data_IF_838609878325
#
_entry.id   IF_838609878325
#
_cell.length_a   1.000
_cell.length_b   1.000
_cell.length_c   1.000
_cell.angle_alpha   90.00
_cell.angle_beta   90.00
_cell.angle_gamma   90.00
#
_symmetry.space_group_name_H-M   'P 1'
#
loop_
_entity.id
_entity.type
_entity.pdbx_description
1 polymer ?
#
# COMPACT_ATOMS: atom_id res chain seq x y z
N UNK A 1 -22.48 16.84 -20.75
CA UNK A 1 -22.07 17.46 -20.13
C UNK A 1 -21.86 16.72 -18.77
N UNK A 2 -22.46 15.34 -18.34
CA UNK A 2 -22.27 14.37 -17.06
C UNK A 2 -21.00 13.48 -17.37
N UNK A 3 -20.00 13.53 -18.57
CA UNK A 3 -18.91 13.07 -18.17
C UNK A 3 -17.37 13.71 -17.80
N UNK A 4 -17.33 15.18 -17.45
CA UNK A 4 -16.58 16.01 -16.34
C UNK A 4 -16.69 16.05 -14.98
N UNK A 5 -17.86 15.96 -14.60
CA UNK A 5 -18.03 16.04 -13.15
C UNK A 5 -17.63 14.36 -12.22
N UNK A 6 -17.91 13.12 -13.32
CA UNK A 6 -17.83 11.91 -12.49
C UNK A 6 -16.37 11.72 -12.52
N UNK A 7 -15.09 12.43 -12.96
CA UNK A 7 -13.71 12.31 -12.81
C UNK A 7 -13.34 12.57 -11.43
N UNK A 8 -14.08 13.50 -10.62
CA UNK A 8 -13.73 14.47 -9.54
C UNK A 8 -14.34 13.29 -8.00
N UNK A 9 -14.67 12.32 -8.31
CA UNK A 9 -15.14 11.50 -6.87
C UNK A 9 -13.26 10.68 -6.70
N UNK A 10 -12.67 10.66 -6.05
CA UNK A 10 -11.83 9.82 -5.64
C UNK A 10 -12.19 8.92 -4.27
N UNK A 11 -11.83 7.64 -4.66
CA UNK A 11 -12.22 6.38 -3.83
C UNK A 11 -11.27 5.91 -2.98
N UNK A 12 -11.17 6.10 -1.86
CA UNK A 12 -9.92 5.43 -1.34
C UNK A 12 -9.70 4.04 0.01
N UNK A 13 -8.96 3.19 -0.64
CA UNK A 13 -9.29 2.17 0.00
C UNK A 13 -8.03 2.02 1.32
N UNK A 14 -8.10 1.76 2.62
CA UNK A 14 -7.16 1.98 3.44
C UNK A 14 -7.03 0.21 3.94
N UNK A 15 -6.02 -0.10 3.79
CA UNK A 15 -6.51 -2.14 3.79
C UNK A 15 -5.15 -2.31 4.88
N UNK A 16 -5.87 -2.84 6.25
CA UNK A 16 -5.19 -3.29 7.42
C UNK A 16 -4.63 -4.30 7.07
N UNK A 17 -3.42 -4.79 7.97
CA UNK A 17 -2.57 -5.79 8.22
C UNK A 17 -3.01 -6.68 9.23
N UNK A 18 -1.81 -7.55 9.45
CA UNK A 18 -2.71 -8.51 10.59
C UNK A 18 -2.49 -8.02 11.94
N UNK A 19 -3.74 -7.94 12.80
CA UNK A 19 -3.37 -7.88 14.09
C UNK A 19 -4.16 -6.64 14.23
N UNK A 20 -4.59 -5.47 13.21
CA UNK A 20 -4.70 -4.15 13.77
C UNK A 20 -5.33 -3.70 14.16
N UNK A 21 -5.45 -2.83 15.06
CA UNK A 21 -6.92 -2.04 15.91
C UNK A 21 -7.30 -1.04 14.99
N UNK A 22 -8.85 -1.33 15.14
CA UNK A 22 -9.23 -0.49 14.34
C UNK A 22 -9.23 1.45 14.58
N UNK A 23 -8.54 1.84 16.24
CA UNK A 23 -8.18 2.71 16.33
C UNK A 23 -7.13 3.20 15.38
N UNK A 24 -6.13 2.67 14.84
CA UNK A 24 -5.33 2.85 13.67
C UNK A 24 -5.81 3.41 12.61
N UNK A 25 -6.83 2.97 11.95
CA UNK A 25 -6.97 3.45 10.73
C UNK A 25 -7.73 4.76 11.08
N UNK A 26 -8.78 4.38 11.68
CA UNK A 26 -9.80 6.10 12.21
C UNK A 26 -8.84 7.41 12.20
N UNK A 27 -7.87 7.32 12.66
CA UNK A 27 -7.32 8.84 12.97
C UNK A 27 -5.80 8.78 11.17
N UNK A 28 -5.61 7.73 11.17
CA UNK A 28 -5.62 7.45 9.32
C UNK A 28 -6.19 8.12 8.19
N UNK A 29 -7.48 7.34 8.42
CA UNK A 29 -8.53 7.87 7.71
C UNK A 29 -9.25 9.37 7.89
N UNK A 30 -9.30 9.56 9.02
CA UNK A 30 -9.42 11.54 9.14
C UNK A 30 -8.24 12.45 8.38
N UNK A 31 -7.10 11.67 8.22
CA UNK A 31 -5.84 12.93 8.26
C UNK A 31 -6.38 12.65 6.40
N UNK A 32 -6.40 11.78 6.10
CA UNK A 32 -6.24 11.46 4.63
C UNK A 32 -7.88 12.50 4.02
N UNK A 33 -8.62 12.27 4.71
CA UNK A 33 -9.77 12.73 4.33
C UNK A 33 -9.56 14.39 4.50
N UNK A 34 -9.08 14.83 5.41
CA UNK A 34 -8.46 16.31 5.43
C UNK A 34 -7.41 16.54 4.35
N UNK A 35 -6.37 15.82 4.28
CA UNK A 35 -5.30 15.88 2.84
C UNK A 35 -6.12 15.90 1.58
N UNK A 36 -6.79 15.04 1.34
CA UNK A 36 -7.71 14.91 -0.15
C UNK A 36 -8.99 16.05 -0.23
N UNK A 37 -9.52 16.03 0.92
CA UNK A 37 -10.44 17.45 0.70
C UNK A 37 -9.47 18.59 0.34
N UNK A 38 -8.37 19.13 0.64
CA UNK A 38 -8.20 20.22 -0.12
C UNK A 38 -7.40 20.35 -1.72
N UNK A 39 -7.72 18.74 -1.89
CA UNK A 39 -7.19 18.95 -3.44
C UNK A 39 -8.41 19.45 -4.49
N UNK A 40 -8.70 19.24 -5.80
CA UNK A 40 -9.50 19.69 -6.50
C UNK A 40 -10.80 18.89 -6.52
N UNK A 41 -10.86 17.56 -6.00
CA UNK A 41 -11.98 16.49 -5.47
C UNK A 41 -13.05 16.60 -4.84
N UNK A 42 -14.26 16.50 -5.43
CA UNK A 42 -15.18 16.07 -4.38
C UNK A 42 -14.66 15.34 -3.17
N UNK A 43 -15.47 15.22 -1.89
CA UNK A 43 -15.17 14.97 -0.83
C UNK A 43 -14.49 13.28 -0.81
N UNK A 44 -13.57 12.97 -0.70
CA UNK A 44 -13.27 11.95 -1.47
C UNK A 44 -13.95 10.64 -0.10
N UNK A 45 -14.26 9.52 -0.68
CA UNK A 45 -14.69 8.14 -0.16
C UNK A 45 -13.93 7.56 0.07
N UNK A 46 -13.97 7.12 1.57
CA UNK A 46 -12.70 6.34 2.04
C UNK A 46 -13.33 4.89 2.78
N UNK A 47 -12.54 3.69 2.44
CA UNK A 47 -13.21 2.98 2.69
C UNK A 47 -12.56 2.08 3.67
N UNK A 48 -12.32 0.96 4.79
CA UNK A 48 -11.38 0.73 5.23
C UNK A 48 -11.83 -1.10 5.38
N UNK A 49 -11.08 -1.84 4.44
CA UNK A 49 -10.79 -3.39 4.66
C UNK A 49 -10.04 -4.18 5.80
N UNK A 50 -10.30 -5.36 6.02
CA UNK A 50 -9.28 -5.74 6.51
C UNK A 50 -9.21 -6.91 6.21
N UNK A 51 -8.48 -6.96 4.85
CA UNK A 51 -8.57 -8.40 4.07
C UNK A 51 -8.16 -9.91 5.00
N UNK A 52 -6.94 -9.85 6.15
CA UNK A 52 -6.90 -10.95 6.98
C UNK A 52 -7.76 -11.07 7.93
N UNK A 53 -8.97 -10.18 8.78
CA UNK A 53 -9.58 -9.98 9.48
C UNK A 53 -9.22 -9.02 10.08
N UNK A 54 -9.98 -8.10 11.46
CA UNK A 54 -8.94 -7.82 13.41
C UNK A 54 -8.63 -8.59 13.72
N UNK A 55 -8.57 -7.58 14.69
CA UNK A 55 -7.67 -8.31 16.26
C UNK A 55 -8.71 -9.44 16.98
N UNK A 56 -10.00 -9.52 16.13
CA UNK A 56 -10.91 -10.60 16.74
C UNK A 56 -10.13 -11.93 16.53
N UNK A 57 -9.29 -12.40 15.45
CA UNK A 57 -9.25 -13.87 15.16
C UNK A 57 -7.77 -14.14 15.40
N UNK A 58 -7.25 -15.18 14.69
CA UNK A 58 -5.87 -15.60 15.32
C UNK A 58 -5.07 -15.31 14.87
N UNK A 59 -4.37 -14.32 15.11
CA UNK A 59 -2.80 -14.01 14.99
C UNK A 59 -2.23 -14.91 14.05
N UNK A 60 -1.96 -16.30 14.47
CA UNK A 60 -0.95 -17.34 13.49
C UNK A 60 -1.57 -17.36 12.10
N UNK A 61 -3.44 -17.72 12.13
CA UNK A 61 -3.96 -18.10 10.63
C UNK A 61 -3.89 -16.33 9.83
N UNK A 62 -3.95 -15.61 10.53
CA UNK A 62 -3.31 -14.00 9.52
C UNK A 62 -2.02 -14.35 9.15
N UNK A 63 -1.15 -14.32 9.99
CA UNK A 63 0.32 -14.40 9.45
C UNK A 63 0.55 -15.76 8.06
N UNK A 64 -0.13 -16.89 8.34
CA UNK A 64 -0.10 -17.91 7.37
C UNK A 64 -0.74 -17.44 6.00
N UNK A 65 -1.96 -16.66 6.00
CA UNK A 65 -2.68 -16.02 5.06
C UNK A 65 -1.79 -15.40 4.14
N UNK A 66 -1.16 -14.35 4.82
CA UNK A 66 -0.01 -13.48 4.47
C UNK A 66 1.03 -14.33 4.06
N UNK A 67 1.77 -14.96 4.10
CA UNK A 67 2.86 -16.18 3.75
C UNK A 67 2.16 -16.66 2.77
N UNK A 68 0.89 -16.99 2.25
CA UNK A 68 0.85 -17.71 1.07
C UNK A 68 0.61 -16.37 -0.07
N UNK A 69 0.46 -15.28 0.57
CA UNK A 69 -0.20 -14.01 0.09
C UNK A 69 1.61 -13.59 -0.95
N UNK A 70 2.63 -13.71 -0.18
CA UNK A 70 3.37 -14.00 -0.48
C UNK A 70 4.17 -14.69 -1.67
N UNK A 71 4.46 -15.94 -1.22
CA UNK A 71 4.88 -16.68 -1.84
C UNK A 71 5.05 -16.42 -3.63
N UNK A 72 4.94 -16.49 -5.00
CA UNK A 72 4.96 -15.67 -5.58
C UNK A 72 4.54 -16.77 -7.81
N UNK A 73 3.94 -18.09 -7.10
CA UNK A 73 2.75 -18.19 -7.72
C UNK A 73 2.05 -17.64 -7.80
N UNK A 74 1.45 -16.91 -9.27
CA UNK A 74 0.12 -15.76 -8.86
C UNK A 74 -0.91 -16.88 -9.72
N UNK A 75 -1.26 -17.97 -8.46
CA UNK A 75 -2.54 -18.44 -7.83
C UNK A 75 -3.71 -17.24 -7.66
N UNK A 76 -4.40 -17.01 -8.50
CA UNK A 76 -5.90 -16.45 -7.98
C UNK A 76 -7.16 -16.41 -6.82
N UNK A 77 -5.84 -17.18 -5.66
CA UNK A 77 -6.69 -17.91 -4.61
C UNK A 77 -5.93 -17.55 -3.43
N UNK A 78 -5.31 -16.38 -3.16
CA UNK A 78 -4.22 -15.22 -2.30
C UNK A 78 -5.22 -15.26 -1.50
N UNK A 79 -5.69 -15.35 -0.01
CA UNK A 79 -6.98 -15.20 0.77
C UNK A 79 -7.33 -13.82 1.10
N UNK A 80 -6.64 -12.88 1.43
CA UNK A 80 -6.49 -11.43 1.09
C UNK A 80 -6.16 -10.75 0.43
N UNK A 81 -5.56 -11.07 -0.45
CA UNK A 81 -5.93 -10.37 -1.67
C UNK A 81 -7.13 -10.41 -2.92
N UNK A 82 -7.77 -11.75 -2.15
CA UNK A 82 -9.23 -12.29 -3.08
C UNK A 82 -10.41 -11.12 -2.28
N UNK A 83 -10.09 -11.68 -1.00
CA UNK A 83 -10.73 -10.50 0.39
C UNK A 83 -10.87 -9.09 -0.46
N UNK A 84 -10.12 -8.22 -0.25
CA UNK A 84 -9.68 -7.29 -0.84
C UNK A 84 -10.11 -6.77 -2.31
N UNK A 85 -9.84 -7.74 -3.41
CA UNK A 85 -10.74 -7.21 -4.18
C UNK A 85 -12.21 -7.46 -4.08
N UNK A 86 -13.10 -8.31 -3.56
CA UNK A 86 -13.91 -8.51 -3.24
C UNK A 86 -14.73 -7.38 -2.33
N UNK A 87 -14.01 -7.01 -1.57
CA UNK A 87 -14.41 -5.69 -1.12
C UNK A 87 -14.00 -4.30 -1.96
N UNK A 88 -13.38 -4.28 -2.40
CA UNK A 88 -13.31 -3.38 -3.54
C UNK A 88 -14.68 -3.49 -4.81
N UNK A 89 -14.67 -4.81 -5.26
CA UNK A 89 -15.39 -5.11 -6.01
C UNK A 89 -17.23 -4.53 -5.61
N UNK A 90 -17.80 -4.69 -4.10
CA UNK A 90 -19.13 -4.28 -3.51
C UNK A 90 -19.25 -3.21 -3.50
N UNK A 91 -17.82 -2.30 -2.92
CA UNK A 91 -18.39 -0.65 -3.07
C UNK A 91 -18.18 0.57 -4.13
N UNK A 92 -16.96 -0.43 -4.94
CA UNK A 92 -16.46 0.21 -5.99
C UNK A 92 -17.53 0.56 -7.20
N UNK A 93 -18.22 2.08 -7.80
CA UNK A 93 -19.30 2.38 -8.40
C UNK A 93 -18.59 2.20 -9.87
N UNK A 94 -17.48 1.57 -10.18
CA UNK A 94 -16.59 1.95 -11.63
C UNK A 94 -16.46 3.36 -12.01
N UNK A 95 -16.80 4.49 -11.19
CA UNK A 95 -16.28 5.82 -11.35
C UNK A 95 -15.47 6.03 -10.56
N UNK A 96 -14.52 7.07 -11.46
CA UNK A 96 -13.35 7.81 -11.15
C UNK A 96 -11.70 7.13 -10.59
N UNK A 97 -10.72 7.67 -10.21
CA UNK A 97 -9.51 6.75 -10.08
C UNK A 97 -9.82 6.21 -8.52
N UNK A 98 -8.54 5.51 -8.14
CA UNK A 98 -8.84 4.36 -6.66
C UNK A 98 -7.51 4.94 -6.25
N UNK A 99 -7.66 4.84 -4.95
CA UNK A 99 -6.07 5.11 -3.97
C UNK A 99 -6.31 4.25 -2.87
N UNK A 100 -5.25 2.87 -3.29
CA UNK A 100 -5.10 2.08 -2.37
C UNK A 100 -3.75 2.27 -1.40
N UNK A 101 -4.22 2.03 -0.37
CA UNK A 101 -2.97 2.28 0.91
C UNK A 101 -2.76 0.98 1.80
N UNK A 102 -1.78 0.35 1.93
CA UNK A 102 -1.92 -1.13 2.12
C UNK A 102 -0.56 -0.95 3.22
N UNK A 103 -0.87 -1.23 4.69
CA UNK A 103 0.28 -1.13 5.43
C UNK A 103 0.29 -2.84 6.18
N UNK A 104 1.71 -3.02 6.36
CA UNK A 104 2.24 -4.67 6.66
C UNK A 104 1.35 -5.57 5.50
N UNK A 105 1.21 -6.53 6.00
CA UNK A 105 0.30 -7.51 5.09
C UNK A 105 -0.64 -7.22 3.83
N UNK A 106 -1.57 -6.09 4.73
CA UNK A 106 -2.39 -5.22 3.90
C UNK A 106 -1.83 -4.45 2.54
N UNK A 107 -0.54 -4.05 2.62
CA UNK A 107 0.30 -3.95 1.27
C UNK A 107 0.17 -4.71 0.32
N UNK A 108 0.34 -6.10 0.90
CA UNK A 108 0.40 -7.43 -0.23
C UNK A 108 -0.85 -7.70 -0.80
N UNK A 109 -2.08 -7.50 0.20
CA UNK A 109 -3.00 -8.12 0.01
C UNK A 109 -4.18 -6.32 -1.32
N UNK A 110 -3.32 -5.66 -0.70
CA UNK A 110 -3.66 -4.29 -2.06
C UNK A 110 -3.09 -4.44 -3.16
N UNK A 111 -1.69 -5.15 -3.24
CA UNK A 111 -1.31 -5.37 -4.70
C UNK A 111 -2.00 -6.58 -5.44
N UNK A 112 -2.41 -7.54 -5.19
CA UNK A 112 -3.17 -8.57 -5.50
C UNK A 112 -3.82 -8.29 -5.95
N UNK A 113 -5.21 -7.77 -5.29
CA UNK A 113 -6.49 -6.69 -5.67
C UNK A 113 -6.20 -5.90 -6.79
N UNK A 114 -5.17 -5.29 -6.67
CA UNK A 114 -5.00 -4.19 -7.59
C UNK A 114 -4.72 -5.08 -9.14
N UNK A 115 -3.60 -5.82 -9.15
CA UNK A 115 -3.16 -6.40 -9.89
C UNK A 115 -4.59 -7.95 -10.40
N UNK A 116 -5.58 -8.26 -9.35
CA UNK A 116 -6.63 -9.16 -10.17
C UNK A 116 -7.77 -7.98 -10.80
N UNK A 117 -8.15 -7.13 -10.64
CA UNK A 117 -9.04 -5.92 -10.92
C UNK A 117 -8.49 -5.40 -12.30
N UNK A 118 -7.08 -4.73 -12.48
CA UNK A 118 -6.51 -4.38 -13.17
C UNK A 118 -6.77 -5.13 -14.51
N UNK A 119 -6.56 -6.47 -14.18
CA UNK A 119 -6.75 -7.66 -15.85
C UNK A 119 -8.19 -7.74 -15.96
N UNK A 120 -8.82 -7.77 -14.98
CA UNK A 120 -10.50 -7.56 -15.38
C UNK A 120 -10.81 -6.13 -15.87
N UNK A 121 -10.21 -5.77 -15.81
CA UNK A 121 -10.31 -3.93 -16.57
C UNK A 121 -11.07 -3.08 -15.85
N UNK A 122 -11.79 -3.45 -14.43
CA UNK A 122 -12.53 -3.17 -13.35
C UNK A 122 -11.74 -1.68 -13.12
N UNK A 123 -10.33 -1.76 -12.29
CA UNK A 123 -9.44 -0.41 -12.35
C UNK A 123 -8.69 0.22 -13.56
N UNK A 124 -9.47 1.09 -13.84
CA UNK A 124 -8.30 1.30 -15.12
C UNK A 124 -7.29 2.53 -14.87
N UNK A 125 -7.83 3.72 -13.27
CA UNK A 125 -6.76 4.36 -13.16
C UNK A 125 -6.63 4.00 -11.79
N UNK A 126 -5.71 4.02 -11.19
CA UNK A 126 -5.67 3.70 -9.83
C UNK A 126 -3.79 3.62 -9.19
N UNK A 127 -3.97 4.28 -8.26
CA UNK A 127 -2.33 4.07 -7.47
C UNK A 127 -2.45 3.32 -6.46
N UNK A 128 -1.42 2.65 -5.63
CA UNK A 128 -1.11 1.77 -4.38
C UNK A 128 -0.16 2.30 -3.86
N UNK A 129 -0.43 2.38 -2.43
CA UNK A 129 0.92 2.62 -1.71
C UNK A 129 1.05 1.41 -0.69
N UNK A 130 2.14 1.19 -0.88
CA UNK A 130 2.44 -0.17 0.33
C UNK A 130 3.36 1.17 1.21
N UNK A 131 2.98 0.64 2.75
CA UNK A 131 3.58 1.27 4.01
C UNK A 131 4.09 0.61 5.17
N UNK A 132 5.27 0.10 4.86
CA UNK A 132 5.81 -1.24 5.83
C UNK A 132 5.89 -2.65 5.59
N UNK A 133 5.30 -2.57 4.40
CA UNK A 133 4.64 -4.14 3.86
C UNK A 133 6.18 -5.02 3.36
N UNK A 134 5.43 -6.50 3.04
CA UNK A 134 6.60 -7.51 2.67
C UNK A 134 6.62 -6.61 1.30
N UNK A 135 8.02 -7.15 0.85
CA UNK A 135 8.33 -7.14 -0.76
C UNK A 135 7.46 -8.21 -1.57
N UNK A 136 6.92 -7.89 -2.83
CA UNK A 136 6.31 -8.61 -3.53
C UNK A 136 6.40 -7.91 -5.24
N UNK A 137 7.28 -9.12 -6.08
CA UNK A 137 7.18 -8.80 -6.96
C UNK A 137 6.15 -8.00 -7.96
N UNK A 138 6.73 -6.41 -8.32
CA UNK A 138 5.54 -5.68 -8.64
C UNK A 138 5.68 -6.08 -10.48
N UNK A 139 4.69 -6.04 -11.07
CA UNK A 139 4.27 -6.61 -12.51
C UNK A 139 5.00 -5.06 -13.49
N UNK A 140 5.95 -5.01 -14.10
CA UNK A 140 6.79 -4.22 -15.26
C UNK A 140 5.68 -2.75 -15.59
N UNK A 141 4.41 -3.49 -15.96
CA UNK A 141 3.17 -2.33 -16.44
C UNK A 141 2.60 -1.59 -15.25
N UNK A 142 2.60 -2.11 -14.19
CA UNK A 142 2.17 -1.45 -12.90
C UNK A 142 3.08 -1.23 -11.79
N UNK A 143 4.54 -0.40 -12.21
CA UNK A 143 5.59 -0.18 -11.46
C UNK A 143 5.44 1.51 -11.24
N UNK A 144 4.76 1.91 -12.25
CA UNK A 144 4.52 3.84 -12.24
C UNK A 144 3.53 3.82 -11.31
N UNK A 145 2.90 2.68 -10.78
CA UNK A 145 1.20 3.26 -10.32
C UNK A 145 2.22 2.99 -8.80
N UNK A 146 2.61 1.94 -8.24
CA UNK A 146 3.04 1.68 -7.04
C UNK A 146 4.36 2.26 -6.28
N UNK A 147 3.44 2.87 -4.74
CA UNK A 147 4.85 3.19 -4.08
C UNK A 147 5.27 2.33 -2.63
N UNK A 148 6.44 2.59 -2.63
CA UNK A 148 6.36 1.60 -1.30
C UNK A 148 7.29 2.60 -0.50
N UNK A 149 7.06 2.68 0.29
CA UNK A 149 7.70 3.47 2.05
C UNK A 149 8.31 2.47 3.62
N UNK A 150 8.99 2.82 3.72
CA UNK A 150 9.28 2.09 4.92
C UNK A 150 10.19 2.92 5.98
N UNK A 151 10.32 2.10 7.27
CA UNK A 151 11.11 2.65 8.16
C UNK A 151 12.43 3.06 7.87
N UNK A 152 12.95 3.95 8.36
CA UNK A 152 14.58 3.90 8.36
C UNK A 152 15.10 4.81 9.38
N UNK A 153 16.27 4.53 10.29
CA UNK A 153 16.84 5.40 11.18
C UNK A 153 17.63 6.61 10.50
N UNK A 154 17.73 7.89 11.36
CA UNK A 154 19.18 8.68 10.98
C UNK A 154 20.16 8.67 10.05
N UNK A 155 20.08 7.11 10.22
CA UNK A 155 21.64 6.89 8.71
C UNK A 155 21.10 6.45 7.41
N UNK A 156 19.22 6.56 7.43
CA UNK A 156 19.01 5.77 6.01
C UNK A 156 18.69 3.94 6.36
N UNK A 157 19.35 3.29 7.51
CA UNK A 157 19.38 2.08 7.40
C UNK A 157 17.70 1.44 8.09
N UNK A 158 17.36 0.63 7.06
CA UNK A 158 16.04 0.15 7.37
C UNK A 158 15.86 -0.48 9.06
N UNK A 159 14.97 -0.25 9.27
CA UNK A 159 14.61 -0.56 10.73
C UNK A 159 13.41 -1.47 10.88
N UNK A 160 12.32 -1.29 9.72
CA UNK A 160 11.31 -2.09 9.41
C UNK A 160 11.97 -3.86 9.23
N UNK A 161 11.41 -4.82 10.30
CA UNK A 161 11.67 -6.11 9.53
C UNK A 161 10.77 -6.39 9.25
N UNK A 162 9.59 -6.64 8.61
CA UNK A 162 8.58 -6.57 7.77
C UNK A 162 8.71 -6.39 6.57
N UNK A 163 9.46 -5.27 5.81
CA UNK A 163 10.05 -4.85 4.86
C UNK A 163 11.09 -5.17 4.64
N UNK A 164 11.86 -6.31 5.54
CA UNK A 164 13.38 -7.45 4.53
C UNK A 164 12.29 -8.72 4.08
N UNK A 165 11.34 -8.77 4.34
CA UNK A 165 10.86 -10.42 4.41
C UNK A 165 10.30 -9.96 2.43
N UNK A 166 10.58 -10.80 1.63
CA UNK A 166 10.27 -11.12 0.03
C UNK A 166 11.16 -10.89 -0.44
N UNK A 167 10.90 -10.42 -1.70
CA UNK A 167 11.94 -9.98 -2.89
C UNK A 167 11.43 -9.08 -3.97
N UNK A 168 11.75 -8.18 -4.07
CA UNK A 168 11.87 -7.70 -5.51
C UNK A 168 12.77 -7.96 -6.30
N UNK A 169 13.84 -8.89 -6.51
CA UNK A 169 14.91 -9.21 -7.27
C UNK A 169 14.08 -10.46 -8.10
N UNK A 170 15.17 -10.26 -9.56
CA UNK A 170 14.63 -11.64 -9.77
C UNK A 170 16.03 -11.76 -11.11
N UNK A 171 16.38 -12.69 -11.86
CA UNK A 171 17.43 -12.94 -12.95
C UNK A 171 17.15 -12.04 -13.81
N UNK A 172 18.31 -11.16 -14.16
CA UNK A 172 18.22 -9.78 -15.45
C UNK A 172 19.82 -10.97 -16.31
N UNK A 173 19.25 -10.36 -18.12
CA UNK A 173 20.35 -11.14 -18.65
C UNK A 173 19.85 -12.46 -19.26
N UNK A 174 19.50 -12.49 -20.57
CA UNK A 174 18.99 -13.64 -21.43
C UNK A 174 19.27 -13.63 -22.71
N UNK A 175 19.99 -12.86 -23.47
CA UNK A 175 20.45 -13.10 -24.79
C UNK A 175 21.75 -13.36 -24.97
N UNK A 176 21.70 -13.95 -26.51
CA UNK A 176 23.37 -14.52 -26.61
C UNK A 176 24.77 -14.19 -26.08
N UNK A 177 24.44 -13.38 -25.58
CA UNK A 177 26.12 -12.51 -25.52
C UNK A 177 26.06 -12.14 -23.97
N UNK A 178 25.12 -12.59 -22.84
CA UNK A 178 25.00 -11.52 -21.86
C UNK A 178 24.94 -12.76 -20.55
N UNK A 179 25.72 -12.95 -19.38
CA UNK A 179 26.04 -13.81 -18.45
C UNK A 179 24.72 -13.27 -17.73
N UNK A 180 23.60 -14.14 -17.45
CA UNK A 180 22.69 -14.03 -16.16
C UNK A 180 22.83 -13.11 -14.93
N UNK A 181 22.56 -12.34 -14.63
CA UNK A 181 23.03 -11.76 -12.92
C UNK A 181 21.85 -11.68 -12.16
N UNK A 182 21.95 -11.27 -10.98
CA UNK A 182 20.59 -11.51 -10.22
C UNK A 182 20.60 -10.31 -10.16
N UNK A 183 19.20 -9.39 -11.08
CA UNK A 183 19.03 -7.89 -9.93
C UNK A 183 17.68 -7.97 -9.06
N UNK A 184 18.41 -7.22 -7.79
CA UNK A 184 17.56 -7.00 -6.52
C UNK A 184 16.57 -5.95 -6.75
N UNK A 185 16.38 -5.42 -7.90
CA UNK A 185 15.78 -4.44 -8.47
C UNK A 185 14.63 -4.34 -9.54
N UNK A 186 14.79 -5.42 -9.83
CA UNK A 186 14.45 -5.82 -11.11
C UNK A 186 12.79 -5.63 -11.24
N UNK A 187 12.00 -6.45 -10.24
CA UNK A 187 10.57 -5.99 -9.79
C UNK A 187 10.24 -5.16 -8.73
N UNK A 188 11.07 -3.98 -8.59
CA UNK A 188 10.93 -3.25 -7.53
C UNK A 188 9.58 -2.09 -7.85
N UNK A 189 9.05 -1.41 -7.02
CA UNK A 189 8.34 -0.49 -7.69
C UNK A 189 8.50 0.72 -8.23
N UNK A 190 7.97 1.26 -8.58
CA UNK A 190 8.55 2.86 -9.77
C UNK A 190 8.84 3.94 -8.82
N UNK A 191 8.32 3.94 -7.36
CA UNK A 191 9.06 4.82 -6.14
C UNK A 191 9.26 4.07 -4.73
N UNK A 192 9.90 4.25 -4.25
CA UNK A 192 10.61 3.59 -2.95
C UNK A 192 10.99 5.10 -2.30
N UNK A 193 10.86 4.76 -0.88
CA UNK A 193 11.54 6.23 -0.05
C UNK A 193 11.26 5.27 1.33
N UNK A 194 12.65 6.10 1.81
CA UNK A 194 12.32 5.81 3.45
C UNK A 194 12.09 7.02 4.28
N UNK A 195 10.97 5.97 5.87
CA UNK A 195 10.68 7.44 6.10
C UNK A 195 11.61 7.19 7.76
N UNK A 196 12.09 8.15 8.35
CA UNK A 196 12.53 8.40 9.47
C UNK A 196 11.36 8.64 10.52
N UNK A 197 10.75 7.57 11.23
CA UNK A 197 9.81 7.18 12.09
C UNK A 197 10.43 6.84 13.66
N UNK A 198 9.64 7.45 14.57
CA UNK A 198 10.16 6.81 16.01
C UNK A 198 9.30 5.75 16.61
N UNK A 199 10.13 4.73 17.05
CA UNK A 199 9.62 3.39 17.04
C UNK A 199 9.71 2.20 16.00
N UNK A 200 8.50 1.40 15.72
CA UNK A 200 9.21 0.58 14.42
C UNK A 200 8.01 0.14 12.71
N UNK A 201 7.94 -0.99 13.29
CA UNK A 201 7.22 -1.03 11.95
C UNK A 201 5.50 -0.90 12.18
N UNK A 202 4.90 -0.86 13.49
CA UNK A 202 3.45 -0.94 13.68
C UNK A 202 3.45 0.67 14.04
N UNK A 203 4.30 1.54 13.83
CA UNK A 203 4.46 3.07 14.76
C UNK A 203 4.08 4.22 13.50
N UNK A 204 3.45 3.48 12.15
CA UNK A 204 4.07 4.62 11.00
C UNK A 204 2.47 5.92 10.89
N UNK A 205 1.60 5.21 11.88
CA UNK A 205 0.28 6.29 12.03
C UNK A 205 0.35 6.64 13.77
N UNK A 206 0.76 6.83 13.98
CA UNK A 206 0.77 6.84 15.56
C UNK A 206 0.82 8.34 15.63
N UNK A 207 0.24 9.12 16.49
CA UNK A 207 0.35 10.84 16.44
C UNK A 207 0.02 11.33 17.39
N UNK A 208 0.49 10.61 18.19
CA UNK A 208 0.84 10.98 19.85
C UNK A 208 2.00 10.89 20.62
N UNK A 209 2.72 11.04 21.65
CA UNK A 209 3.52 10.83 22.29
C UNK A 209 3.75 9.24 22.82
N UNK A 210 4.75 8.97 22.25
CA UNK A 210 5.99 9.31 22.10
C UNK A 210 6.59 8.98 21.03
N UNK A 211 5.32 9.50 19.88
CA UNK A 211 5.82 8.89 18.26
C UNK A 211 5.79 10.24 17.49
N UNK A 212 6.43 11.48 18.44
CA UNK A 212 6.86 12.72 18.06
C UNK A 212 8.15 12.91 17.81
N UNK A 213 8.63 13.54 17.18
CA UNK A 213 10.34 13.87 16.83
C UNK A 213 10.74 15.06 17.17
N UNK A 214 11.99 15.28 17.31
CA UNK A 214 12.69 16.90 17.79
C UNK A 214 12.29 17.75 17.02
N UNK A 215 11.43 17.97 16.02
CA UNK A 215 10.59 18.78 15.06
C UNK A 215 9.34 19.21 15.69
N UNK A 216 8.65 18.54 16.46
CA UNK A 216 7.23 18.15 16.81
C UNK A 216 6.14 17.40 15.54
N UNK A 217 7.45 16.85 14.81
CA UNK A 217 6.24 16.53 13.59
C UNK A 217 5.94 14.78 14.16
N UNK A 218 4.56 13.78 14.22
CA UNK A 218 4.45 12.96 14.48
C UNK A 218 4.68 11.80 13.37
N UNK A 219 4.59 10.58 13.38
CA UNK A 219 4.65 9.39 12.68
C UNK A 219 3.69 9.39 11.33
N UNK A 220 2.64 9.81 12.25
CA UNK A 220 1.54 9.77 11.00
C UNK A 220 1.46 10.85 10.01
N UNK A 221 1.96 12.20 10.43
CA UNK A 221 2.02 13.33 9.35
C UNK A 221 3.19 13.22 8.42
N UNK A 222 4.52 12.59 8.69
CA UNK A 222 5.92 11.99 7.92
C UNK A 222 5.07 11.70 6.94
N UNK A 223 4.53 9.82 7.21
CA UNK A 223 3.79 9.29 6.65
C UNK A 223 3.09 9.53 5.26
N UNK A 224 2.02 10.51 5.99
CA UNK A 224 0.88 10.81 4.79
C UNK A 224 1.86 12.39 4.15
N UNK A 225 2.39 12.91 4.56
CA UNK A 225 3.33 13.85 3.74
C UNK A 225 3.96 13.43 2.68
N UNK A 226 4.62 11.90 3.19
CA UNK A 226 5.16 11.42 1.86
C UNK A 226 4.31 10.76 0.26
N UNK A 227 2.98 10.43 1.07
CA UNK A 227 1.80 9.78 0.42
C UNK A 227 1.21 10.58 -0.66
N UNK A 228 1.06 12.30 0.15
CA UNK A 228 1.17 13.73 -0.68
C UNK A 228 1.62 13.64 -1.63
N UNK A 229 2.49 13.71 -1.34
CA UNK A 229 4.06 14.29 -2.09
C UNK A 229 4.07 13.59 -3.34
N UNK A 230 4.40 11.95 -3.40
CA UNK A 230 4.03 11.16 -4.39
C UNK A 230 2.93 10.83 -5.24
N UNK A 231 1.50 11.52 -4.71
CA UNK A 231 0.32 11.72 -4.84
C UNK A 231 0.19 13.27 -6.39
N UNK A 232 1.70 13.82 -5.96
CA UNK A 232 0.74 15.11 -6.67
C UNK A 232 1.07 14.94 -8.04
N UNK A 233 -0.05 15.61 -8.54
CA UNK A 233 -0.06 15.35 -9.94
C UNK A 233 -0.78 14.37 -10.98
N UNK A 234 -0.75 13.61 -9.80
CA UNK A 234 -2.47 12.43 -9.98
C UNK A 234 -3.02 12.88 -9.66
N UNK A 235 -3.42 13.21 -8.23
CA UNK A 235 -4.32 14.26 -7.45
C UNK A 235 -3.85 15.76 -7.54
#
# INVERSE_FOLDING_TARGET
MAMAADRNQLTVYLMAGVATANQMFTECRRKLEEMLSRAEFEKPIVHVLYPYGDDSRSRLAQVLEVGSDLSNRIHLSRVGGRKAAEGIQRTYKGKGPVLMIGHSGGGIAAYQAAVKLYREGTLPDFRLVQIGSPRIRVMPELKQRISYFHSVDAAGKLTDPISRIGTWGGWSGGGKMLIPHWNVWKYAPGYIEGIEVVGGHADYFKHQNPFIDGQAICNLDKTMDRVRQWLKGWI
#
